data_IF_904549878726
#
_entry.id   IF_904549878726
#
_cell.length_a   1.000
_cell.length_b   1.000
_cell.length_c   1.000
_cell.angle_alpha   90.00
_cell.angle_beta   90.00
_cell.angle_gamma   90.00
#
_symmetry.space_group_name_H-M   'P 1'
#
loop_
_entity.id
_entity.type
_entity.pdbx_description
1 polymer ?
#
# COMPACT_ATOMS: atom_id res chain seq x y z
N UNK A 1 -18.10 -81.77 -4.89
CA UNK A 1 -17.17 -82.32 -3.91
C UNK A 1 -16.10 -82.19 -4.69
N UNK A 2 -15.22 -81.53 -3.88
CA UNK A 2 -13.34 -81.67 -3.93
C UNK A 2 -13.09 -81.31 -5.31
N UNK A 3 -12.11 -80.01 -5.35
CA UNK A 3 -10.67 -79.28 -5.30
C UNK A 3 -9.97 -79.77 -6.45
N UNK A 4 -9.49 -78.83 -7.23
CA UNK A 4 -8.76 -77.39 -7.23
C UNK A 4 -7.18 -78.01 -7.62
N UNK A 5 -6.47 -77.09 -8.12
CA UNK A 5 -5.49 -76.68 -8.19
C UNK A 5 -4.44 -77.27 -9.66
N UNK A 6 -3.29 -76.93 -10.39
CA UNK A 6 -3.25 -75.29 -10.24
C UNK A 6 -2.62 -75.29 -11.77
N UNK A 7 -2.95 -73.71 -12.07
CA UNK A 7 -1.68 -73.36 -13.20
C UNK A 7 -1.59 -71.59 -12.76
N UNK A 8 -0.42 -71.31 -12.56
CA UNK A 8 0.45 -70.38 -12.72
C UNK A 8 0.57 -69.62 -13.84
N UNK A 9 0.14 -68.23 -12.96
CA UNK A 9 0.35 -67.24 -14.39
C UNK A 9 0.75 -65.62 -13.47
N UNK A 10 2.02 -65.22 -14.00
CA UNK A 10 2.90 -63.98 -14.02
C UNK A 10 2.47 -63.42 -13.66
N UNK A 11 2.81 -62.13 -12.50
CA UNK A 11 3.00 -60.84 -12.20
C UNK A 11 3.47 -60.28 -13.06
N UNK A 12 2.75 -59.20 -13.52
CA UNK A 12 3.48 -58.48 -14.27
C UNK A 12 3.15 -56.72 -13.26
N UNK A 13 3.97 -56.42 -12.51
CA UNK A 13 3.96 -54.77 -12.18
C UNK A 13 4.20 -53.84 -12.85
N UNK A 14 3.24 -53.05 -12.97
CA UNK A 14 2.64 -52.01 -13.50
C UNK A 14 2.26 -50.61 -12.48
N UNK A 15 3.63 -49.94 -12.20
CA UNK A 15 3.69 -49.09 -10.64
C UNK A 15 3.02 -47.88 -11.71
N UNK A 16 1.73 -47.65 -11.26
CA UNK A 16 1.12 -46.72 -11.72
C UNK A 16 1.87 -45.74 -10.31
N UNK A 17 2.06 -44.72 -10.45
CA UNK A 17 2.18 -43.56 -9.70
C UNK A 17 0.88 -42.84 -9.81
N UNK A 18 0.28 -42.68 -8.34
CA UNK A 18 -1.11 -42.21 -8.56
C UNK A 18 -0.69 -40.57 -8.70
N UNK A 19 -0.68 -39.93 -9.96
CA UNK A 19 -1.13 -38.44 -9.54
C UNK A 19 -1.42 -38.25 -8.79
N UNK A 20 -1.97 -37.79 -7.38
CA UNK A 20 -2.84 -37.20 -6.79
C UNK A 20 -3.19 -36.34 -7.19
N UNK A 21 -4.61 -36.38 -8.21
CA UNK A 21 -4.95 -35.04 -8.65
C UNK A 21 -5.54 -33.53 -7.30
N UNK A 22 -5.34 -32.72 -7.36
CA UNK A 22 -5.61 -32.20 -6.54
C UNK A 22 -6.95 -32.33 -6.32
N UNK A 23 -7.55 -32.01 -5.59
CA UNK A 23 -9.21 -31.75 -5.39
C UNK A 23 -9.20 -30.90 -6.18
N UNK A 24 -10.22 -30.25 -7.57
CA UNK A 24 -11.17 -29.29 -8.19
C UNK A 24 -11.44 -28.61 -7.17
N UNK A 25 -10.54 -27.53 -6.83
CA UNK A 25 -11.33 -26.53 -6.10
C UNK A 25 -12.44 -25.85 -6.55
N UNK A 26 -13.56 -26.21 -5.83
CA UNK A 26 -14.93 -25.96 -6.12
C UNK A 26 -15.01 -24.96 -6.13
N UNK A 27 -16.31 -24.37 -6.84
CA UNK A 27 -16.08 -22.39 -7.10
C UNK A 27 -17.03 -22.27 -6.47
N UNK A 28 -16.87 -20.57 -5.82
CA UNK A 28 -16.45 -19.74 -4.64
C UNK A 28 -18.12 -20.17 -4.30
N UNK A 29 -18.55 -20.30 -3.56
CA UNK A 29 -20.09 -20.12 -3.10
C UNK A 29 -20.54 -18.29 -2.96
N UNK A 30 -21.71 -18.22 -3.69
CA UNK A 30 -22.13 -16.84 -3.47
C UNK A 30 -22.55 -16.07 -2.64
N UNK A 31 -21.93 -16.52 -1.24
CA UNK A 31 -21.73 -15.91 0.21
C UNK A 31 -20.47 -15.98 0.47
N UNK A 32 -19.69 -16.36 -0.35
CA UNK A 32 -18.14 -16.44 -0.14
C UNK A 32 -17.80 -15.04 -1.11
N UNK A 33 -18.43 -14.82 -1.99
CA UNK A 33 -18.21 -14.11 -3.50
C UNK A 33 -18.68 -12.92 -3.01
N UNK A 34 -20.49 -12.46 -2.12
CA UNK A 34 -20.23 -11.28 -1.42
C UNK A 34 -19.18 -10.87 -0.21
N UNK A 35 -18.57 -11.76 0.83
CA UNK A 35 -17.86 -11.51 1.62
C UNK A 35 -16.39 -10.74 0.66
N UNK A 36 -16.10 -11.32 -0.16
CA UNK A 36 -14.56 -11.06 -0.56
C UNK A 36 -14.73 -9.66 -1.45
N UNK A 37 -16.56 -9.49 -2.66
CA UNK A 37 -16.70 -8.09 -2.19
C UNK A 37 -16.82 -7.18 -1.70
N UNK A 38 -17.06 -7.19 -0.10
CA UNK A 38 -17.36 -6.26 0.94
C UNK A 38 -15.88 -5.92 1.39
N UNK A 39 -14.69 -7.43 1.19
CA UNK A 39 -13.68 -6.54 1.67
C UNK A 39 -12.61 -5.80 0.35
N UNK A 40 -13.04 -6.15 -0.37
CA UNK A 40 -12.64 -5.40 -1.92
C UNK A 40 -12.86 -3.89 -1.20
N UNK A 41 -14.54 -3.64 -1.12
CA UNK A 41 -14.65 -2.14 -0.60
C UNK A 41 -14.69 -1.55 0.41
N UNK A 42 -14.08 -2.43 1.52
CA UNK A 42 -13.39 -1.73 2.62
C UNK A 42 -12.23 -1.88 2.33
N UNK A 43 -10.83 -2.19 1.36
CA UNK A 43 -9.86 -2.46 1.49
C UNK A 43 -9.31 -0.79 1.38
N UNK A 44 -10.34 -0.48 0.41
CA UNK A 44 -10.25 1.11 -0.57
C UNK A 44 -9.57 0.72 -1.64
N UNK A 45 -9.39 -0.36 -2.75
CA UNK A 45 -9.32 -0.44 -3.76
C UNK A 45 -8.18 0.80 -4.52
N UNK A 46 -9.15 1.87 -4.54
CA UNK A 46 -8.72 2.92 -5.33
C UNK A 46 -7.41 3.78 -5.33
N UNK A 47 -6.73 2.90 -4.08
CA UNK A 47 -5.14 3.50 -3.97
C UNK A 47 -4.52 2.99 -5.09
N UNK A 48 -4.74 1.89 -6.36
CA UNK A 48 -4.03 1.29 -7.38
C UNK A 48 -4.25 2.41 -8.46
N UNK A 49 -5.84 2.72 -8.86
CA UNK A 49 -6.19 4.07 -9.71
C UNK A 49 -5.80 5.39 -9.70
N UNK A 50 -6.53 5.57 -8.28
CA UNK A 50 -5.29 6.90 -7.77
C UNK A 50 -3.77 6.88 -8.38
N UNK A 51 -2.98 6.08 -7.29
CA UNK A 51 -1.63 6.00 -8.11
C UNK A 51 -1.24 6.21 -9.50
N UNK A 52 -2.02 5.48 -10.56
CA UNK A 52 -1.79 5.81 -11.58
C UNK A 52 -2.36 7.06 -12.25
N UNK A 53 -3.38 8.16 -11.41
CA UNK A 53 -3.07 9.69 -11.64
C UNK A 53 -2.11 10.04 -11.18
N UNK A 54 -1.76 9.97 -9.53
CA UNK A 54 -0.83 10.92 -9.31
C UNK A 54 0.44 10.58 -9.19
N UNK A 55 1.10 9.49 -9.70
CA UNK A 55 2.64 9.35 -9.84
C UNK A 55 3.24 9.98 -11.35
N UNK A 56 2.39 10.03 -12.13
CA UNK A 56 2.60 10.88 -13.31
C UNK A 56 2.56 12.48 -13.17
N UNK A 57 1.92 12.68 -12.14
CA UNK A 57 1.37 14.46 -12.10
C UNK A 57 3.05 14.63 -10.74
N UNK A 58 2.84 14.00 -9.96
CA UNK A 58 3.96 13.97 -9.25
C UNK A 58 5.77 13.66 -9.93
N UNK A 59 5.69 13.37 -10.99
CA UNK A 59 6.85 13.40 -11.85
C UNK A 59 7.05 14.50 -12.50
N UNK A 60 6.07 15.32 -13.54
CA UNK A 60 5.71 16.07 -13.81
C UNK A 60 5.71 17.56 -12.72
N UNK A 61 5.49 18.00 -11.07
CA UNK A 61 5.94 18.57 -10.46
C UNK A 61 7.28 18.59 -10.25
N UNK A 62 7.82 17.22 -10.06
CA UNK A 62 9.34 17.24 -9.50
C UNK A 62 10.00 17.69 -10.86
N UNK A 63 9.92 17.70 -12.16
CA UNK A 63 10.40 18.21 -13.47
C UNK A 63 10.56 19.55 -13.29
N UNK A 64 9.02 19.92 -13.10
CA UNK A 64 9.10 21.65 -13.16
C UNK A 64 8.96 22.09 -11.67
N UNK A 65 9.65 22.26 -10.91
CA UNK A 65 10.46 22.68 -9.67
C UNK A 65 12.01 22.49 -10.12
N UNK A 66 12.39 21.38 -10.97
CA UNK A 66 14.21 21.31 -10.99
C UNK A 66 13.95 22.50 -12.34
N UNK A 67 13.15 22.91 -12.80
CA UNK A 67 13.42 23.70 -14.31
C UNK A 67 12.96 25.24 -13.37
N UNK A 68 12.27 25.36 -12.48
CA UNK A 68 11.92 26.78 -11.65
C UNK A 68 13.16 27.22 -11.33
N UNK A 69 13.79 25.96 -10.25
CA UNK A 69 15.18 26.61 -9.34
C UNK A 69 16.51 26.69 -10.34
N UNK A 70 16.54 26.53 -11.54
CA UNK A 70 17.92 26.50 -12.48
C UNK A 70 17.41 27.70 -13.65
N UNK A 71 16.19 27.74 -13.97
CA UNK A 71 16.09 28.79 -14.85
C UNK A 71 15.26 29.85 -15.15
N UNK A 72 14.45 29.63 -13.90
CA UNK A 72 13.14 30.93 -13.74
C UNK A 72 14.18 31.53 -12.40
N UNK A 73 14.09 33.52 -12.64
CA UNK A 73 14.01 34.52 -11.75
C UNK A 73 13.76 34.20 -10.24
N UNK A 74 14.09 34.26 -8.85
CA UNK A 74 13.68 34.02 -7.64
C UNK A 74 12.21 34.36 -7.58
N UNK A 75 11.98 36.37 -8.32
CA UNK A 75 11.23 36.78 -7.64
C UNK A 75 9.89 36.62 -8.38
N UNK A 76 9.84 35.23 -9.35
CA UNK A 76 8.87 34.66 -10.28
C UNK A 76 8.65 33.37 -9.76
N UNK A 77 9.54 32.34 -9.64
CA UNK A 77 9.80 31.43 -8.67
C UNK A 77 7.86 30.77 -7.98
N UNK A 78 7.72 31.52 -7.07
CA UNK A 78 7.00 31.10 -6.24
C UNK A 78 5.41 31.21 -7.28
N UNK A 79 4.93 32.28 -7.79
CA UNK A 79 3.78 32.21 -8.53
C UNK A 79 4.03 31.41 -9.74
N UNK A 80 4.82 31.07 -10.36
CA UNK A 80 4.84 29.86 -11.12
C UNK A 80 4.61 28.94 -10.21
N UNK A 81 5.22 28.29 -9.21
CA UNK A 81 5.03 27.90 -8.39
C UNK A 81 3.36 27.22 -8.54
N UNK A 82 2.94 28.19 -7.68
CA UNK A 82 1.63 28.65 -7.64
C UNK A 82 0.47 28.13 -8.57
N UNK A 83 0.68 28.48 -9.75
CA UNK A 83 0.09 28.22 -10.68
C UNK A 83 0.33 26.55 -11.60
N UNK A 84 0.89 26.61 -12.04
CA UNK A 84 2.30 24.85 -11.84
C UNK A 84 0.96 23.90 -10.68
N UNK A 85 1.10 24.67 -9.71
CA UNK A 85 0.20 23.79 -8.53
C UNK A 85 -1.23 23.79 -8.80
N UNK A 86 -1.51 24.24 -9.22
CA UNK A 86 -3.33 24.94 -9.30
C UNK A 86 -3.70 23.93 -10.55
N UNK A 87 -2.61 24.07 -11.66
CA UNK A 87 -2.84 23.19 -12.83
C UNK A 87 -2.94 21.67 -12.58
N UNK A 88 -1.77 21.09 -11.87
CA UNK A 88 -1.58 20.06 -11.52
C UNK A 88 -3.11 19.64 -10.16
N UNK A 89 -3.32 20.20 -9.76
CA UNK A 89 -4.72 19.92 -8.83
C UNK A 89 -6.03 20.27 -9.63
N UNK A 90 -6.36 20.91 -10.38
CA UNK A 90 -7.30 20.93 -11.73
C UNK A 90 -6.95 19.80 -12.36
N UNK A 91 -6.29 19.14 -13.07
CA UNK A 91 -6.32 18.72 -13.56
C UNK A 91 -6.84 16.53 -12.81
N UNK A 92 -5.86 16.75 -11.16
CA UNK A 92 -5.64 15.52 -10.44
C UNK A 92 -7.41 15.57 -10.38
N UNK A 93 -8.55 17.10 -10.07
CA UNK A 93 -9.58 16.57 -9.58
C UNK A 93 -10.67 16.42 -10.61
N UNK A 94 -10.46 16.87 -11.55
CA UNK A 94 -11.10 16.48 -13.16
C UNK A 94 -11.11 14.99 -13.74
N UNK A 95 -9.81 14.26 -13.60
CA UNK A 95 -9.20 13.15 -14.02
C UNK A 95 -9.40 11.87 -12.52
N UNK A 96 -9.59 12.19 -11.47
CA UNK A 96 -10.21 11.22 -11.01
C UNK A 96 -11.33 10.13 -10.82
N UNK A 97 -12.57 11.30 -11.13
CA UNK A 97 -13.74 10.39 -11.03
C UNK A 97 -13.19 9.12 -12.31
N UNK A 98 -12.64 9.48 -13.86
CA UNK A 98 -12.36 8.60 -14.27
C UNK A 98 -11.79 7.17 -14.19
N UNK A 99 -10.59 7.41 -13.39
CA UNK A 99 -9.76 6.33 -12.92
C UNK A 99 -10.39 5.62 -11.66
N UNK A 100 -11.09 5.88 -10.91
CA UNK A 100 -12.23 5.42 -9.87
C UNK A 100 -13.26 4.95 -11.03
N UNK A 101 -14.10 5.14 -11.60
CA UNK A 101 -14.68 4.55 -12.61
C UNK A 101 -14.25 3.42 -13.01
N UNK A 102 -12.88 3.22 -13.58
CA UNK A 102 -12.50 2.11 -14.16
C UNK A 102 -11.84 1.36 -12.95
N UNK A 103 -11.54 1.44 -11.42
CA UNK A 103 -11.40 0.82 -10.88
C UNK A 103 -12.75 -0.13 -10.44
N UNK A 104 -13.60 0.69 -10.26
CA UNK A 104 -15.37 0.11 -9.97
C UNK A 104 -15.69 -1.09 -11.25
N UNK A 105 -15.19 -0.50 -12.18
CA UNK A 105 -15.62 -1.48 -13.09
C UNK A 105 -15.12 -3.02 -13.74
N UNK A 106 -13.41 -2.60 -13.09
CA UNK A 106 -12.68 -3.95 -12.57
C UNK A 106 -12.44 -4.68 -11.67
N UNK A 107 -12.79 -4.22 -10.30
CA UNK A 107 -12.61 -4.50 -9.36
C UNK A 107 -13.28 -6.03 -8.73
N UNK A 108 -14.66 -5.91 -9.64
CA UNK A 108 -15.55 -7.28 -9.57
C UNK A 108 -15.03 -8.65 -10.12
N UNK A 109 -14.48 -8.20 -11.46
CA UNK A 109 -13.74 -9.05 -12.50
C UNK A 109 -12.09 -9.61 -12.02
N UNK A 110 -11.64 -8.79 -11.44
CA UNK A 110 -10.46 -8.72 -11.43
C UNK A 110 -10.01 -9.63 -9.42
N UNK A 111 -10.58 -8.61 -8.50
CA UNK A 111 -10.02 -8.74 -7.01
C UNK A 111 -10.88 -9.55 -6.44
N UNK A 112 -12.20 -9.58 -6.73
CA UNK A 112 -13.41 -10.24 -6.22
C UNK A 112 -12.98 -11.48 -6.07
N UNK A 113 -12.68 -12.07 -7.19
CA UNK A 113 -12.43 -13.78 -7.45
C UNK A 113 -11.02 -13.71 -6.90
N UNK A 114 -10.39 -13.18 -7.11
CA UNK A 114 -8.71 -13.14 -6.44
C UNK A 114 -9.10 -13.91 -5.27
N UNK A 115 -9.98 -12.63 -4.28
CA UNK A 115 -10.17 -12.26 -3.06
C UNK A 115 -10.79 -13.94 -2.33
N UNK A 116 -11.89 -14.77 -3.23
CA UNK A 116 -12.59 -15.95 -3.10
C UNK A 116 -12.00 -16.85 -3.24
N UNK A 117 -10.69 -17.15 -4.41
CA UNK A 117 -10.05 -18.36 -4.35
C UNK A 117 -8.58 -18.18 -3.17
N UNK A 118 -8.65 -16.89 -2.68
CA UNK A 118 -7.18 -17.06 -1.88
C UNK A 118 -7.80 -17.43 -0.09
N UNK A 119 -8.38 -16.60 -0.19
CA UNK A 119 -9.48 -16.92 1.33
C UNK A 119 -10.25 -17.56 1.47
N UNK A 120 -10.81 -18.26 2.22
CA UNK A 120 -11.82 -18.65 3.52
C UNK A 120 -13.04 -17.52 3.34
N UNK A 121 -14.18 -18.17 4.18
CA UNK A 121 -15.16 -17.46 4.36
C UNK A 121 -14.83 -16.87 5.37
N UNK A 122 -14.12 -17.87 6.73
CA UNK A 122 -13.78 -17.20 8.26
C UNK A 122 -12.81 -16.26 7.93
N UNK A 123 -11.99 -16.54 7.15
CA UNK A 123 -10.75 -15.41 6.96
C UNK A 123 -11.36 -14.00 6.19
N UNK A 124 -12.19 -13.86 5.34
CA UNK A 124 -12.94 -13.34 5.05
C UNK A 124 -13.58 -12.22 5.76
N UNK A 125 -14.20 -12.75 6.44
CA UNK A 125 -15.10 -12.43 7.50
C UNK A 125 -14.36 -11.61 8.85
N UNK A 126 -12.79 -12.48 8.72
CA UNK A 126 -11.88 -11.61 10.08
C UNK A 126 -11.56 -10.62 9.48
N UNK A 127 -11.18 -10.53 8.08
CA UNK A 127 -10.45 -8.91 7.69
C UNK A 127 -11.95 -7.94 7.42
N UNK A 128 -12.86 -8.38 7.40
CA UNK A 128 -13.75 -7.18 7.37
C UNK A 128 -14.15 -6.64 8.64
N UNK A 129 -13.94 -7.74 9.66
CA UNK A 129 -14.18 -7.23 11.05
C UNK A 129 -12.99 -6.18 11.70
N UNK A 130 -11.98 -6.97 11.05
CA UNK A 130 -10.24 -6.22 11.26
C UNK A 130 -10.70 -4.59 10.55
N UNK A 131 -11.74 -4.45 9.21
CA UNK A 131 -10.89 -3.54 8.86
C UNK A 131 -12.40 -2.31 9.64
N UNK A 132 -13.45 -3.00 9.95
CA UNK A 132 -14.10 -1.95 10.58
C UNK A 132 -14.24 -1.73 11.59
N UNK A 133 -13.36 -2.37 12.67
CA UNK A 133 -12.81 -2.36 13.81
C UNK A 133 -12.63 -0.91 14.76
N UNK A 134 -13.85 -0.29 15.27
CA UNK A 134 -13.76 0.94 15.98
C UNK A 134 -12.62 0.65 17.03
N UNK A 135 -12.40 -0.05 17.34
CA UNK A 135 -10.91 -0.26 18.23
C UNK A 135 -9.88 0.36 17.39
N UNK A 136 -10.22 -0.22 16.27
CA UNK A 136 -8.91 0.73 15.14
C UNK A 136 -8.98 2.00 15.10
N UNK A 137 -9.91 2.69 14.66
CA UNK A 137 -10.29 3.83 15.01
C UNK A 137 -9.84 4.82 16.49
N UNK A 138 -10.27 4.01 17.26
CA UNK A 138 -9.59 4.46 18.24
C UNK A 138 -8.32 4.40 19.23
N UNK A 139 -7.53 3.44 18.62
CA UNK A 139 -6.21 3.30 18.67
C UNK A 139 -5.71 4.06 17.92
N UNK A 140 -5.96 4.60 16.63
CA UNK A 140 -5.39 5.77 15.70
C UNK A 140 -5.48 7.15 16.49
N UNK A 141 -6.42 7.47 17.16
CA UNK A 141 -6.84 8.71 17.48
C UNK A 141 -5.75 8.59 18.55
N UNK A 142 -5.59 7.96 19.27
CA UNK A 142 -4.51 7.76 20.62
C UNK A 142 -2.94 8.06 20.40
N UNK A 143 -3.05 7.68 18.68
CA UNK A 143 -1.16 8.10 18.48
C UNK A 143 -0.82 9.20 18.66
N UNK A 144 -1.03 10.66 18.45
CA UNK A 144 -0.80 11.41 18.30
C UNK A 144 -0.46 12.21 20.31
N UNK A 145 -1.25 11.41 20.99
CA UNK A 145 -1.18 11.54 22.69
C UNK A 145 0.07 10.26 22.70
N UNK A 146 0.20 9.51 22.48
CA UNK A 146 1.62 8.85 22.96
C UNK A 146 2.27 9.17 22.37
N UNK A 147 2.55 9.93 21.11
CA UNK A 147 3.85 10.15 20.68
C UNK A 147 4.13 11.82 21.32
N UNK A 148 3.68 12.62 21.40
CA UNK A 148 3.53 13.66 22.59
C UNK A 148 4.09 12.94 23.66
N UNK A 149 3.28 12.34 24.68
CA UNK A 149 3.85 11.73 26.26
C UNK A 149 5.02 11.35 25.89
N UNK A 150 5.63 10.48 24.62
CA UNK A 150 6.77 9.96 25.22
C UNK A 150 8.21 10.91 24.60
N UNK A 151 7.54 11.45 23.69
CA UNK A 151 8.31 12.89 23.21
C UNK A 151 8.52 13.88 24.21
N UNK A 152 7.89 14.00 25.35
CA UNK A 152 8.27 14.53 26.43
C UNK A 152 9.02 14.31 27.12
N UNK A 153 9.17 12.70 27.33
CA UNK A 153 9.69 12.03 28.37
C UNK A 153 10.66 11.79 27.79
N UNK A 154 11.42 11.75 26.22
CA UNK A 154 12.59 11.74 25.89
C UNK A 154 13.13 13.13 25.84
N UNK A 155 12.61 13.98 25.27
CA UNK A 155 12.94 15.62 25.50
C UNK A 155 13.68 15.88 26.49
N UNK A 156 12.87 15.77 28.23
CA UNK A 156 13.47 15.68 29.16
C UNK A 156 14.15 14.58 29.47
N UNK A 157 14.82 13.65 29.25
CA UNK A 157 16.19 12.77 29.53
C UNK A 157 17.30 13.19 28.52
N UNK A 158 17.13 13.29 27.61
CA UNK A 158 18.07 13.32 26.83
C UNK A 158 17.85 15.48 26.14
N UNK A 159 17.49 16.13 26.44
CA UNK A 159 17.61 17.31 26.23
C UNK A 159 19.04 17.99 26.49
N UNK A 160 19.61 17.85 27.78
CA UNK A 160 21.07 18.17 28.81
C UNK A 160 21.88 17.65 28.08
N UNK A 161 22.06 16.45 27.60
CA UNK A 161 22.91 15.91 26.42
C UNK A 161 23.28 16.84 25.27
N UNK A 162 22.01 16.45 24.55
CA UNK A 162 22.07 17.16 23.24
C UNK A 162 21.73 18.00 22.99
N UNK A 163 21.00 18.99 23.83
CA UNK A 163 21.00 20.67 23.71
C UNK A 163 22.22 21.20 23.67
N UNK A 164 23.17 20.83 23.72
CA UNK A 164 24.84 21.68 24.29
C UNK A 164 25.40 21.11 22.34
N UNK A 165 25.52 19.97 22.13
CA UNK A 165 25.61 19.55 20.80
C UNK A 165 25.22 20.00 19.45
N UNK A 166 24.10 20.05 19.53
CA UNK A 166 23.36 21.01 18.85
C UNK A 166 23.62 22.20 18.50
N UNK A 167 24.00 22.76 19.83
CA UNK A 167 24.27 24.42 19.77
C UNK A 167 25.82 24.63 19.00
N UNK A 168 26.76 23.57 19.17
CA UNK A 168 27.67 23.54 18.73
C UNK A 168 27.80 23.39 16.97
N UNK A 169 27.26 21.94 16.58
CA UNK A 169 26.63 22.02 15.03
C UNK A 169 26.20 23.14 14.68
N UNK A 170 25.18 23.72 14.79
CA UNK A 170 24.76 24.95 14.48
C UNK A 170 25.94 26.36 14.04
N UNK A 171 26.28 26.45 15.52
CA UNK A 171 27.44 27.02 14.76
C UNK A 171 28.64 26.76 13.89
N UNK A 172 29.11 25.53 14.01
CA UNK A 172 30.08 24.88 12.64
C UNK A 172 29.26 25.37 11.08
N UNK A 173 28.33 24.52 11.18
CA UNK A 173 27.24 25.20 10.36
C UNK A 173 27.20 26.75 9.74
N UNK A 174 26.94 27.34 11.03
CA UNK A 174 27.42 29.03 10.30
C UNK A 174 28.37 29.22 9.89
N UNK A 175 29.46 29.03 10.60
CA UNK A 175 30.92 29.49 10.16
C UNK A 175 31.16 28.86 8.82
N UNK A 176 31.16 27.38 8.51
CA UNK A 176 31.02 26.49 6.88
C UNK A 176 30.21 27.98 5.60
N UNK A 177 28.92 27.86 6.11
CA UNK A 177 28.22 28.94 5.04
C UNK A 177 28.78 30.11 5.32
N UNK A 178 29.26 30.70 5.66
CA UNK A 178 29.98 32.18 5.89
C UNK A 178 31.24 31.88 5.08
N UNK A 179 32.05 30.94 4.90
CA UNK A 179 33.31 30.79 4.14
C UNK A 179 32.80 30.26 3.02
N UNK A 180 32.16 29.29 2.88
CA UNK A 180 31.62 29.04 1.34
C UNK A 180 30.88 30.73 0.53
N UNK A 181 30.18 31.59 1.67
CA UNK A 181 29.93 32.83 1.12
C UNK A 181 30.75 33.80 0.42
N UNK A 182 32.10 34.00 1.33
CA UNK A 182 33.04 34.66 0.80
C UNK A 182 33.59 34.52 -0.96
N UNK A 183 34.32 35.76 -1.33
CA UNK A 183 34.44 35.45 -2.92
C UNK A 183 36.23 35.18 -3.23
#
# INVERSE_FOLDING_TARGET
MFKSAIAVVVIAASAAVAYAAEPAKAAPSAAKLELAKRVAQLAHSDSVAHAMLLRPVADAMQQANAVLQGRVAASKQDAALKDISADAKKFVDENSPIVQKSAEKFIPVTVVPLLAERFTEDELRQIIAMLESPLKKKYEALLPEMEKELGQKVASDVGPTIDPKLTDLKQRIGLRLRTAAMP
#
